data_IF_464948991192
#
_entry.id   IF_464948991192
#
_cell.length_a   1.000
_cell.length_b   1.000
_cell.length_c   1.000
_cell.angle_alpha   90.00
_cell.angle_beta   90.00
_cell.angle_gamma   90.00
#
_symmetry.space_group_name_H-M   'P 1'
#
loop_
_entity.id
_entity.type
_entity.pdbx_description
1 polymer ?
#
# COMPACT_ATOMS: atom_id res chain seq x y z
N UNK A 1 -49.93 1.41 25.84
CA UNK A 1 -48.81 1.38 26.00
C UNK A 1 -48.31 0.69 24.18
N UNK A 2 -49.32 0.07 23.67
CA UNK A 2 -48.82 -0.67 22.22
C UNK A 2 -48.32 1.24 21.13
N UNK A 3 -49.33 2.37 21.67
CA UNK A 3 -49.15 3.23 20.44
C UNK A 3 -48.19 4.37 20.93
N UNK A 4 -47.84 4.10 22.19
CA UNK A 4 -46.40 5.01 22.42
C UNK A 4 -45.25 3.86 21.94
N UNK A 5 -45.00 2.97 22.48
CA UNK A 5 -43.91 2.23 21.44
C UNK A 5 -43.65 2.29 20.11
N UNK A 6 -44.71 2.78 19.41
CA UNK A 6 -44.62 2.87 17.72
C UNK A 6 -44.07 3.85 17.75
N UNK A 7 -44.52 5.06 18.53
CA UNK A 7 -44.06 6.58 18.70
C UNK A 7 -42.71 6.28 18.61
N UNK A 8 -42.00 5.96 19.76
CA UNK A 8 -40.98 6.12 20.12
C UNK A 8 -39.62 5.12 18.89
N UNK A 9 -40.19 3.96 18.67
CA UNK A 9 -39.64 3.32 17.61
C UNK A 9 -39.41 4.23 16.35
N UNK A 10 -40.33 4.51 15.93
CA UNK A 10 -40.58 6.04 14.54
C UNK A 10 -39.40 6.84 15.08
N UNK A 11 -39.51 7.49 16.24
CA UNK A 11 -38.66 8.55 16.79
C UNK A 11 -37.08 7.88 16.59
N UNK A 12 -37.44 6.81 17.00
CA UNK A 12 -35.69 5.82 16.72
C UNK A 12 -34.95 5.97 15.23
N UNK A 13 -35.91 5.70 14.62
CA UNK A 13 -35.97 5.18 13.18
C UNK A 13 -35.53 6.76 11.87
N UNK A 14 -36.52 7.62 13.02
CA UNK A 14 -35.86 9.18 11.71
C UNK A 14 -34.84 9.58 12.75
N UNK A 15 -34.32 9.62 14.01
CA UNK A 15 -33.07 10.10 14.37
C UNK A 15 -32.20 9.32 13.70
N UNK A 16 -32.08 7.95 13.79
CA UNK A 16 -31.22 7.48 12.99
C UNK A 16 -31.08 7.86 11.53
N UNK A 17 -32.26 7.74 11.04
CA UNK A 17 -32.10 8.24 9.20
C UNK A 17 -31.35 9.79 9.33
N UNK A 18 -31.81 10.79 10.61
CA UNK A 18 -31.08 12.01 9.90
C UNK A 18 -29.69 11.72 10.21
N UNK A 19 -29.07 11.27 11.21
CA UNK A 19 -28.00 10.95 11.72
C UNK A 19 -26.96 10.37 9.90
N UNK A 20 -27.82 9.33 9.53
CA UNK A 20 -27.35 8.55 8.11
C UNK A 20 -27.29 10.09 6.74
N UNK A 21 -28.22 10.43 6.98
CA UNK A 21 -28.64 11.33 6.16
C UNK A 21 -27.22 12.86 6.23
N UNK A 22 -27.25 12.99 7.25
CA UNK A 22 -26.29 14.10 7.66
C UNK A 22 -24.74 13.90 7.59
N UNK A 23 -24.68 12.93 7.84
CA UNK A 23 -23.03 11.67 7.86
C UNK A 23 -22.47 11.53 6.42
N UNK A 24 -23.67 11.29 5.62
CA UNK A 24 -23.59 11.12 4.21
C UNK A 24 -23.44 12.15 3.03
N UNK A 25 -24.06 13.49 3.82
CA UNK A 25 -23.76 15.00 3.07
C UNK A 25 -22.59 15.40 3.62
N UNK A 26 -22.31 15.21 4.73
CA UNK A 26 -20.83 15.46 5.53
C UNK A 26 -19.72 14.87 4.27
N UNK A 27 -19.80 13.51 4.51
CA UNK A 27 -18.73 12.78 3.42
C UNK A 27 -19.29 13.51 1.92
N UNK A 28 -19.93 13.74 1.42
CA UNK A 28 -20.19 14.30 0.15
C UNK A 28 -19.59 15.95 0.20
N UNK A 29 -19.77 16.58 0.90
CA UNK A 29 -18.66 18.06 0.98
C UNK A 29 -17.86 17.91 0.94
N UNK A 30 -16.77 17.16 2.00
CA UNK A 30 -15.70 16.63 1.94
C UNK A 30 -14.99 15.82 0.83
N UNK A 31 -16.12 15.74 -0.13
CA UNK A 31 -15.73 15.23 -2.28
C UNK A 31 -15.61 16.17 -3.03
N UNK A 32 -15.87 17.67 -2.62
CA UNK A 32 -16.12 18.77 -3.45
C UNK A 32 -13.99 19.53 -3.96
N UNK A 33 -13.70 19.13 -2.62
CA UNK A 33 -11.86 19.91 -2.95
C UNK A 33 -11.28 18.96 -3.91
N UNK A 34 -10.31 19.76 -5.27
CA UNK A 34 -9.53 19.33 -5.31
C UNK A 34 -8.29 18.95 -5.24
N UNK A 35 -7.31 18.67 -5.17
CA UNK A 35 -6.12 18.59 -5.26
C UNK A 35 -4.88 18.09 -6.59
N UNK A 36 -4.02 18.48 -6.88
CA UNK A 36 -2.96 18.43 -7.99
C UNK A 36 -2.10 16.79 -7.12
N UNK A 37 -2.50 16.10 -7.94
CA UNK A 37 -1.85 14.74 -7.75
C UNK A 37 -1.07 14.56 -8.83
N UNK A 38 0.07 13.95 -8.05
CA UNK A 38 1.05 13.22 -9.09
C UNK A 38 0.76 12.14 -9.14
N UNK A 39 1.20 11.37 -10.24
CA UNK A 39 1.07 9.70 -10.13
C UNK A 39 2.58 9.20 -10.12
N UNK A 40 2.75 8.43 -9.26
CA UNK A 40 4.25 7.33 -9.52
C UNK A 40 3.65 5.67 -9.88
N UNK A 41 4.54 5.24 -9.76
CA UNK A 41 4.55 3.25 -10.06
C UNK A 41 4.87 2.45 -9.30
N UNK A 42 4.34 1.63 -8.94
CA UNK A 42 5.08 0.28 -7.88
C UNK A 42 5.34 -0.48 -9.09
N UNK A 43 6.99 -1.00 -8.74
CA UNK A 43 7.27 -2.13 -9.97
C UNK A 43 8.14 -3.06 -8.68
N UNK A 44 7.96 -4.31 -9.46
CA UNK A 44 8.30 -5.63 -9.17
C UNK A 44 9.49 -6.13 -10.10
N UNK A 45 10.46 -6.67 -10.17
CA UNK A 45 10.75 -7.36 -11.07
C UNK A 45 10.20 -8.60 -11.58
N UNK A 46 9.88 -9.06 -9.96
CA UNK A 46 9.43 -10.60 -9.91
C UNK A 46 8.28 -10.74 -10.83
N UNK A 47 7.05 -9.96 -10.34
CA UNK A 47 5.72 -9.88 -10.71
C UNK A 47 6.42 -9.51 -12.48
N UNK A 48 7.05 -8.22 -12.89
CA UNK A 48 6.74 -8.48 -14.21
C UNK A 48 7.27 -9.87 -15.16
N UNK A 49 8.23 -10.28 -14.54
CA UNK A 49 8.83 -11.72 -14.82
C UNK A 49 7.83 -13.03 -14.71
N UNK A 50 6.69 -13.00 -13.68
CA UNK A 50 5.18 -13.87 -13.53
C UNK A 50 4.20 -13.52 -14.55
N UNK A 51 4.58 -12.52 -15.26
CA UNK A 51 3.83 -12.31 -16.43
C UNK A 51 4.46 -12.84 -18.05
N UNK A 52 5.29 -13.35 -17.44
CA UNK A 52 6.21 -13.62 -18.51
C UNK A 52 7.31 -12.59 -19.83
N UNK A 53 7.28 -11.25 -18.94
CA UNK A 53 7.81 -10.00 -19.69
C UNK A 53 9.52 -10.03 -19.19
N UNK A 54 10.35 -9.41 -19.74
CA UNK A 54 11.41 -9.02 -19.53
C UNK A 54 11.51 -8.01 -18.26
N UNK A 55 12.00 -8.02 -17.30
CA UNK A 55 11.48 -6.87 -16.21
C UNK A 55 12.39 -6.06 -16.24
N UNK A 56 13.26 -6.00 -17.17
CA UNK A 56 14.55 -4.32 -17.39
C UNK A 56 13.81 -4.04 -18.70
N UNK A 57 13.11 -4.67 -19.53
CA UNK A 57 12.73 -3.74 -20.69
C UNK A 57 11.56 -3.45 -20.05
N UNK A 58 10.56 -4.20 -19.33
CA UNK A 58 9.31 -3.58 -18.91
C UNK A 58 9.76 -2.06 -17.95
N UNK A 59 10.62 -2.37 -17.01
CA UNK A 59 11.12 -1.02 -16.43
C UNK A 59 11.46 -0.22 -17.17
N UNK A 60 12.40 -0.19 -18.08
CA UNK A 60 12.84 0.97 -19.41
C UNK A 60 11.56 1.58 -19.82
N UNK A 61 10.27 0.47 -20.62
CA UNK A 61 9.15 1.14 -21.05
C UNK A 61 8.40 2.18 -19.82
N UNK A 62 8.31 1.92 -18.73
CA UNK A 62 7.67 2.66 -17.80
C UNK A 62 8.50 3.55 -17.50
N UNK A 63 9.99 3.87 -17.55
CA UNK A 63 10.52 5.12 -17.24
C UNK A 63 10.38 6.00 -18.49
N UNK A 64 10.27 5.49 -19.82
CA UNK A 64 10.50 5.88 -21.06
C UNK A 64 9.12 6.23 -21.46
N UNK A 65 8.22 5.81 -21.29
CA UNK A 65 6.70 6.25 -21.69
C UNK A 65 6.28 6.84 -20.69
N UNK A 66 5.76 5.96 -19.67
CA UNK A 66 4.87 6.68 -18.46
C UNK A 66 5.62 8.43 -17.88
N UNK A 67 6.77 8.32 -18.14
CA UNK A 67 7.87 9.08 -17.41
C UNK A 67 6.83 9.16 -15.83
N UNK A 68 6.59 8.21 -14.83
CA UNK A 68 6.39 8.32 -13.64
C UNK A 68 7.23 9.42 -12.52
N UNK A 69 6.78 10.55 -11.77
CA UNK A 69 7.12 11.09 -10.91
C UNK A 69 7.90 10.59 -9.74
N UNK A 70 7.41 9.58 -9.39
CA UNK A 70 7.67 8.42 -8.07
C UNK A 70 7.63 6.89 -8.65
N UNK A 71 8.94 6.32 -8.23
CA UNK A 71 8.50 4.83 -8.06
C UNK A 71 8.29 4.18 -6.74
N UNK A 72 7.51 3.30 -6.00
CA UNK A 72 7.78 2.33 -5.05
C UNK A 72 8.51 1.59 -5.71
N UNK A 73 9.40 0.99 -5.16
CA UNK A 73 10.42 0.07 -5.72
C UNK A 73 10.38 -0.78 -3.74
N UNK A 74 9.94 -1.97 -3.97
CA UNK A 74 10.41 -2.93 -2.48
C UNK A 74 11.86 -3.27 -3.15
N UNK A 75 12.48 -4.11 -1.46
CA UNK A 75 13.96 -4.18 -1.46
C UNK A 75 13.87 -5.91 -0.70
N UNK A 76 13.35 -6.58 -1.88
CA UNK A 76 12.35 -7.97 -1.12
C UNK A 76 13.85 -9.17 0.13
N UNK A 77 13.88 -8.93 1.33
CA UNK A 77 14.50 -10.10 2.20
C UNK A 77 14.70 -11.31 1.31
N UNK A 78 13.90 -11.38 0.67
CA UNK A 78 14.09 -13.07 0.12
C UNK A 78 15.20 -12.32 -1.19
N UNK A 79 15.43 -11.86 -1.86
CA UNK A 79 16.40 -11.11 -3.13
C UNK A 79 17.33 -10.77 -2.48
N UNK A 80 17.04 -9.87 -1.03
CA UNK A 80 18.75 -9.30 -0.72
C UNK A 80 19.44 -10.36 0.10
N UNK A 81 18.93 -11.15 0.87
CA UNK A 81 19.53 -11.87 1.43
C UNK A 81 19.21 -13.64 1.51
N UNK A 82 19.71 -14.03 0.22
CA UNK A 82 18.77 -15.27 -0.44
C UNK A 82 19.11 -16.35 0.61
N UNK A 83 20.84 -16.18 1.04
CA UNK A 83 21.66 -17.21 1.81
C UNK A 83 21.83 -16.03 2.96
N UNK A 84 21.77 -16.46 4.06
CA UNK A 84 22.10 -15.62 5.60
C UNK A 84 23.59 -15.62 5.42
N UNK A 85 23.86 -13.88 5.52
CA UNK A 85 25.07 -13.11 6.00
C UNK A 85 25.51 -12.82 4.47
N UNK A 86 24.50 -13.22 3.11
CA UNK A 86 25.25 -12.88 1.85
C UNK A 86 24.45 -12.39 1.31
N UNK A 87 24.78 -10.86 1.27
CA UNK A 87 23.83 -9.68 0.52
C UNK A 87 24.15 -9.28 -0.87
N UNK A 88 23.07 -9.16 -1.93
CA UNK A 88 23.28 -8.72 -3.39
C UNK A 88 21.93 -7.63 -3.21
N UNK A 89 22.66 -6.51 -3.92
CA UNK A 89 21.81 -5.90 -4.54
C UNK A 89 21.72 -5.19 -5.27
N UNK A 90 21.87 -6.29 -6.42
CA UNK A 90 21.90 -5.75 -8.12
C UNK A 90 20.71 -5.41 -8.84
N UNK A 91 19.69 -5.83 -7.92
CA UNK A 91 18.44 -5.48 -8.64
C UNK A 91 17.66 -4.12 -8.58
N UNK A 92 18.22 -4.09 -7.36
CA UNK A 92 17.41 -2.05 -6.19
C UNK A 92 18.40 -1.42 -6.90
N UNK A 93 20.07 -1.75 -7.09
CA UNK A 93 21.35 -0.66 -7.53
C UNK A 93 20.75 -0.96 -9.04
N UNK A 94 20.49 -1.26 -10.07
CA UNK A 94 19.62 -0.84 -11.17
C UNK A 94 18.50 -0.28 -11.12
N UNK A 95 17.74 -0.82 -10.32
CA UNK A 95 16.32 0.40 -10.32
C UNK A 95 16.77 1.50 -10.10
N UNK A 96 17.58 2.25 -8.91
CA UNK A 96 17.71 3.21 -8.72
C UNK A 96 18.31 4.06 -9.29
N UNK A 97 19.46 3.40 -10.03
CA UNK A 97 20.29 4.18 -11.04
C UNK A 97 19.66 4.61 -11.96
N UNK A 98 18.65 3.22 -12.44
CA UNK A 98 17.92 3.89 -13.91
C UNK A 98 16.73 4.84 -13.65
N UNK A 99 16.16 4.77 -12.37
CA UNK A 99 15.26 6.43 -11.74
C UNK A 99 16.13 7.70 -11.90
N UNK A 100 17.61 7.70 -11.53
CA UNK A 100 18.39 8.48 -11.10
C UNK A 100 18.42 9.07 -12.91
N UNK A 101 18.95 8.35 -13.48
CA UNK A 101 19.13 8.92 -15.12
C UNK A 101 17.61 9.32 -15.82
N UNK A 102 16.29 9.17 -15.03
CA UNK A 102 14.97 9.99 -15.53
C UNK A 102 14.77 10.79 -14.67
N UNK A 103 15.74 11.32 -13.87
CA UNK A 103 15.10 12.26 -12.64
C UNK A 103 13.85 11.63 -11.94
N UNK A 104 13.33 10.47 -11.50
CA UNK A 104 12.62 9.84 -10.94
C UNK A 104 12.77 9.71 -9.13
N UNK A 105 11.82 10.06 -8.82
CA UNK A 105 11.94 9.78 -7.25
C UNK A 105 11.80 8.30 -6.84
N UNK A 106 12.35 8.07 -5.75
CA UNK A 106 12.13 6.54 -5.55
C UNK A 106 11.68 6.67 -3.89
N UNK A 107 10.53 5.92 -3.67
CA UNK A 107 10.25 5.31 -1.75
C UNK A 107 11.04 4.08 -1.86
N UNK A 108 11.78 3.70 -1.38
CA UNK A 108 11.93 2.26 -1.39
C UNK A 108 11.29 1.59 -0.09
N UNK A 109 10.98 0.49 -0.51
CA UNK A 109 10.31 -0.28 0.87
C UNK A 109 11.38 -1.21 1.19
N UNK A 110 11.61 -1.50 2.87
CA UNK A 110 11.88 -2.70 3.64
C UNK A 110 10.96 -3.63 4.49
N UNK A 111 11.67 -4.33 5.12
CA UNK A 111 10.49 -4.89 6.05
C UNK A 111 9.67 -6.68 5.21
N UNK A 112 9.44 -7.11 6.02
CA UNK A 112 9.04 -8.23 6.19
C UNK A 112 7.80 -8.61 5.24
N UNK A 113 6.92 -7.71 4.98
CA UNK A 113 5.27 -7.46 4.08
C UNK A 113 6.20 -6.55 3.08
N UNK A 114 6.02 -6.46 2.32
CA UNK A 114 5.78 -5.49 1.22
C UNK A 114 5.35 -5.65 -0.40
N UNK A 115 5.41 -4.52 -1.11
CA UNK A 115 4.30 -4.57 -1.98
C UNK A 115 4.49 -5.59 -2.52
N UNK A 116 3.00 -6.46 -3.68
CA UNK A 116 2.64 -7.39 -4.17
C UNK A 116 2.75 -8.62 -3.72
N UNK A 117 2.14 -9.24 -4.20
CA UNK A 117 1.71 -11.02 -3.80
C UNK A 117 2.69 -12.12 -4.32
N UNK A 118 3.02 -12.58 -3.79
CA UNK A 118 3.02 -12.66 -1.96
C UNK A 118 3.50 -11.63 -1.74
N UNK A 119 2.90 -11.06 -0.04
CA UNK A 119 3.12 -10.11 0.30
C UNK A 119 4.35 -9.92 1.22
N UNK A 120 4.57 -10.97 1.76
CA UNK A 120 5.69 -11.47 2.87
C UNK A 120 6.59 -12.15 1.85
N UNK A 121 8.16 -11.88 2.27
CA UNK A 121 9.68 -11.59 1.59
C UNK A 121 10.32 -12.49 3.02
N UNK A 122 10.47 -13.61 3.02
CA UNK A 122 10.89 -14.47 4.43
C UNK A 122 11.98 -15.12 3.12
N UNK A 123 13.25 -14.90 3.52
CA UNK A 123 14.36 -16.20 3.30
C UNK A 123 13.92 -17.69 3.44
N UNK A 124 14.26 -18.92 3.04
CA UNK A 124 14.08 -20.10 3.49
C UNK A 124 14.49 -20.27 5.18
N UNK A 125 16.01 -19.50 4.94
CA UNK A 125 16.75 -20.09 6.30
C UNK A 125 15.88 -19.10 7.02
N UNK A 126 15.51 -18.35 7.47
CA UNK A 126 14.99 -17.09 8.16
C UNK A 126 13.58 -17.85 8.96
N UNK A 127 12.70 -18.19 8.25
CA UNK A 127 11.77 -18.83 8.50
C UNK A 127 11.96 -19.93 9.24
N UNK A 128 13.16 -20.75 9.38
CA UNK A 128 13.67 -21.80 10.52
C UNK A 128 13.97 -21.23 11.77
N UNK A 129 13.55 -19.53 12.11
CA UNK A 129 14.74 -19.02 13.30
C UNK A 129 13.77 -18.67 14.37
N UNK A 130 13.85 -19.09 15.60
CA UNK A 130 12.76 -18.46 16.38
C UNK A 130 12.61 -17.07 16.23
N UNK A 131 11.58 -16.83 16.33
CA UNK A 131 10.54 -14.92 16.39
C UNK A 131 12.14 -14.02 17.06
N UNK A 132 12.67 -14.29 18.10
CA UNK A 132 13.52 -13.18 18.50
C UNK A 132 14.86 -13.41 17.68
N UNK A 133 15.48 -14.46 16.88
CA UNK A 133 16.12 -14.21 16.35
C UNK A 133 15.90 -13.64 14.88
N UNK A 134 14.64 -14.31 13.99
CA UNK A 134 14.53 -13.71 13.01
C UNK A 134 14.16 -11.95 12.71
N UNK A 135 13.38 -11.85 14.25
CA UNK A 135 13.54 -10.06 14.35
C UNK A 135 15.26 -9.18 14.15
N UNK A 136 15.99 -10.14 14.89
CA UNK A 136 17.61 -9.73 14.96
C UNK A 136 17.77 -9.56 13.30
N UNK A 137 17.25 -10.84 12.76
CA UNK A 137 18.17 -11.37 11.71
C UNK A 137 17.37 -9.97 10.31
N UNK A 138 15.55 -9.77 10.73
CA UNK A 138 15.50 -8.78 10.10
C UNK A 138 15.84 -7.36 10.21
N UNK A 139 16.06 -7.27 11.24
CA UNK A 139 17.23 -5.63 11.26
C UNK A 139 18.41 -5.57 11.32
N UNK A 140 19.21 -7.02 11.01
CA UNK A 140 20.31 -7.14 10.15
C UNK A 140 20.54 -6.50 8.86
N UNK A 141 19.34 -7.06 8.13
CA UNK A 141 18.83 -6.98 6.47
C UNK A 141 18.63 -5.75 6.28
N UNK A 142 17.59 -5.24 6.91
CA UNK A 142 17.31 -3.65 7.38
C UNK A 142 18.54 -2.73 7.34
N UNK A 143 19.22 -2.79 8.01
CA UNK A 143 20.60 -2.44 8.51
C UNK A 143 21.13 -1.73 6.97
N UNK A 144 21.91 -3.17 6.46
CA UNK A 144 22.13 -3.33 5.33
C UNK A 144 21.71 -2.67 4.21
N UNK A 145 20.18 -3.18 3.86
CA UNK A 145 19.71 -1.89 3.32
C UNK A 145 19.88 0.09 3.25
N UNK A 146 19.27 0.01 4.28
CA UNK A 146 19.62 1.39 4.85
C UNK A 146 21.14 2.15 4.52
N UNK A 147 21.82 1.57 5.02
CA UNK A 147 23.33 1.56 5.07
C UNK A 147 23.70 2.16 3.72
N UNK A 148 23.19 1.24 2.91
CA UNK A 148 23.50 1.42 1.56
C UNK A 148 23.03 2.32 0.83
N UNK A 149 21.73 2.73 1.09
CA UNK A 149 20.97 3.38 0.29
C UNK A 149 20.71 5.05 1.20
N UNK A 150 20.93 5.28 2.27
CA UNK A 150 20.55 6.19 2.89
C UNK A 150 21.29 7.60 2.19
N UNK A 151 22.80 7.61 1.81
CA UNK A 151 23.17 8.43 0.87
C UNK A 151 22.63 8.96 -0.56
N UNK A 152 21.77 8.33 -0.93
CA UNK A 152 21.12 8.16 -2.40
C UNK A 152 20.83 9.01 -2.65
N UNK A 153 20.64 10.45 -3.58
CA UNK A 153 19.91 11.20 -3.94
C UNK A 153 18.37 11.28 -4.86
N UNK A 154 18.00 9.60 -5.33
CA UNK A 154 17.16 9.34 -5.81
C UNK A 154 16.49 8.66 -4.72
N UNK A 155 16.66 8.26 -3.36
CA UNK A 155 15.67 7.92 -2.54
C UNK A 155 15.18 9.36 -2.15
N UNK A 156 13.98 9.73 -2.20
CA UNK A 156 13.50 10.08 -1.29
C UNK A 156 12.35 10.15 0.17
N UNK A 157 12.30 9.00 0.08
CA UNK A 157 11.82 8.49 1.65
C UNK A 157 12.20 6.73 1.79
N UNK A 158 11.82 6.48 2.97
CA UNK A 158 11.37 5.00 3.32
C UNK A 158 10.11 4.68 3.96
N UNK A 159 9.75 3.70 2.52
CA UNK A 159 8.32 2.82 3.54
C UNK A 159 8.94 1.58 4.01
N UNK A 160 8.53 1.85 5.47
CA UNK A 160 8.76 0.55 6.18
C UNK A 160 7.62 -0.44 6.60
N UNK A 161 7.52 -1.81 6.34
CA UNK A 161 6.31 -2.74 6.36
C UNK A 161 5.24 -2.22 4.78
N UNK A 162 4.15 -3.49 4.65
CA UNK A 162 3.39 -3.23 3.38
C UNK A 162 1.80 -2.73 4.74
N UNK A 163 1.12 -2.21 4.66
CA UNK A 163 0.17 -2.40 5.31
C UNK A 163 0.10 -3.31 6.94
N UNK A 164 1.20 -2.57 8.29
CA UNK A 164 1.57 -3.47 8.78
C UNK A 164 0.78 -4.08 10.02
N UNK A 165 -0.46 -3.24 10.40
CA UNK A 165 -1.31 -3.26 11.02
C UNK A 165 -2.81 -4.25 10.45
N UNK A 166 -2.47 -4.39 9.39
CA UNK A 166 -3.74 -5.08 8.70
C UNK A 166 -3.74 -6.38 9.44
N UNK A 167 -4.88 -7.22 10.19
CA UNK A 167 -5.14 -8.99 10.30
C UNK A 167 -5.48 -9.40 9.45
N UNK A 168 -3.94 -9.74 8.51
CA UNK A 168 -3.70 -10.54 6.92
C UNK A 168 -2.81 -11.47 7.02
N UNK A 169 -2.87 -12.30 8.37
CA UNK A 169 -1.87 -13.69 8.43
C UNK A 169 -2.29 -15.23 8.16
N UNK A 170 -2.18 -15.21 7.18
CA UNK A 170 -1.79 -16.59 6.05
C UNK A 170 -0.88 -16.61 5.10
N UNK A 171 -0.75 -17.98 4.66
CA UNK A 171 0.25 -18.72 3.69
C UNK A 171 1.90 -17.68 4.10
N UNK A 172 2.39 -17.22 3.33
CA UNK A 172 3.90 -16.40 3.89
C UNK A 172 3.95 -15.65 4.66
N UNK A 173 2.37 -14.81 5.01
CA UNK A 173 2.90 -13.67 5.75
C UNK A 173 2.26 -14.73 7.42
N UNK A 174 1.87 -15.88 7.35
CA UNK A 174 1.99 -16.76 8.73
C UNK A 174 2.83 -16.25 9.77
N UNK A 175 4.24 -16.15 9.39
CA UNK A 175 5.29 -15.81 10.40
C UNK A 175 5.47 -14.09 10.24
N UNK A 176 4.48 -13.38 9.81
CA UNK A 176 4.63 -12.01 10.25
C UNK A 176 4.84 -11.70 11.72
N UNK A 177 5.69 -10.98 11.68
CA UNK A 177 5.77 -9.97 13.20
C UNK A 177 5.35 -8.42 13.52
N UNK A 178 4.34 -8.62 13.81
CA UNK A 178 4.00 -6.84 13.98
C UNK A 178 4.85 -6.07 15.11
N UNK A 179 4.71 -6.96 16.11
CA UNK A 179 6.01 -6.17 17.08
C UNK A 179 7.46 -5.74 16.61
N UNK A 180 8.17 -5.80 15.47
CA UNK A 180 8.84 -5.23 14.86
C UNK A 180 8.54 -3.80 14.34
N UNK A 181 7.64 -3.76 13.55
CA UNK A 181 7.62 -2.44 12.75
C UNK A 181 8.45 -1.28 13.83
N UNK A 182 7.74 -1.13 14.87
CA UNK A 182 8.65 0.26 16.09
C UNK A 182 10.27 0.34 15.77
N UNK A 183 10.60 -1.15 16.06
CA UNK A 183 12.13 -1.14 16.11
C UNK A 183 12.45 -1.45 14.71
N UNK A 184 11.55 -1.48 13.08
CA UNK A 184 11.94 -1.12 12.27
C UNK A 184 12.35 0.44 11.82
N UNK A 185 10.93 0.97 12.27
CA UNK A 185 10.91 2.62 12.05
C UNK A 185 12.18 3.15 12.93
N UNK A 186 12.64 2.73 14.54
CA UNK A 186 13.41 3.61 15.12
C UNK A 186 14.61 3.06 14.10
N UNK A 187 15.14 2.13 13.56
CA UNK A 187 16.13 1.89 12.62
C UNK A 187 16.40 2.67 11.85
N UNK A 188 15.22 3.29 10.76
CA UNK A 188 15.76 4.00 9.89
C UNK A 188 15.80 5.17 10.53
N UNK A 189 14.89 5.86 11.15
CA UNK A 189 15.43 6.81 11.95
C UNK A 189 16.76 7.45 12.32
N UNK A 190 17.38 6.19 13.03
CA UNK A 190 19.09 6.40 13.68
C UNK A 190 19.75 6.36 12.82
N UNK A 191 19.61 5.12 11.34
CA UNK A 191 20.48 5.23 10.25
C UNK A 191 20.71 6.53 9.30
N UNK A 192 18.70 6.87 9.07
CA UNK A 192 18.83 8.05 7.95
C UNK A 192 18.18 9.24 8.65
N UNK A 193 18.45 9.81 9.64
CA UNK A 193 17.17 10.65 10.01
C UNK A 193 16.83 11.86 9.40
N UNK A 194 17.45 12.04 7.91
CA UNK A 194 16.85 12.97 7.10
C UNK A 194 15.83 12.98 6.40
N UNK A 195 15.44 11.68 5.91
CA UNK A 195 14.38 10.93 5.42
C UNK A 195 12.62 10.99 6.20
N UNK A 196 11.76 10.81 5.10
CA UNK A 196 10.78 10.46 5.98
C UNK A 196 10.24 9.37 6.15
N UNK A 197 9.48 8.75 6.87
CA UNK A 197 8.63 7.05 6.59
C UNK A 197 7.54 7.47 6.87
N UNK A 198 7.29 5.92 5.62
CA UNK A 198 5.79 5.79 5.44
C UNK A 198 5.51 4.95 6.12
N UNK A 199 4.36 4.79 6.72
CA UNK A 199 3.94 3.97 7.01
C UNK A 199 2.44 3.87 6.21
N UNK A 200 1.96 2.56 5.38
CA UNK A 200 0.71 2.30 4.76
C UNK A 200 -0.31 1.34 5.65
N UNK A 201 -1.39 1.28 5.48
CA UNK A 201 -2.51 0.74 6.18
C UNK A 201 -3.92 0.75 4.89
N UNK A 202 -4.59 0.31 5.25
CA UNK A 202 -5.95 -0.70 3.85
C UNK A 202 -6.94 0.88 4.44
N UNK A 203 -7.35 1.46 3.28
CA UNK A 203 -8.64 2.44 2.89
C UNK A 203 -9.37 2.22 3.51
N UNK A 204 -10.20 1.01 3.13
CA UNK A 204 -11.04 0.76 3.80
C UNK A 204 -11.53 0.11 4.89
N UNK A 205 -10.31 -1.17 5.31
CA UNK A 205 -10.77 -1.96 6.55
C UNK A 205 -10.21 -1.66 7.49
N UNK A 206 -9.28 -0.78 7.77
CA UNK A 206 -8.36 -0.06 8.53
C UNK A 206 -9.04 1.19 9.18
N UNK A 207 -8.46 1.39 10.57
CA UNK A 207 -9.19 2.70 11.42
C UNK A 207 -7.86 4.04 11.19
N UNK A 208 -6.66 3.55 10.83
CA UNK A 208 -5.64 4.08 10.56
C UNK A 208 -5.14 4.85 12.00
N UNK A 209 -5.93 4.27 13.37
CA UNK A 209 -5.06 4.94 14.14
C UNK A 209 -3.77 4.62 14.42
N UNK A 210 -2.77 3.35 14.27
CA UNK A 210 -1.85 3.11 14.80
C UNK A 210 -0.93 3.46 13.68
N UNK A 211 -1.62 3.17 12.15
CA UNK A 211 -0.09 3.56 11.06
C UNK A 211 0.08 5.07 11.05
N UNK A 212 -1.03 6.12 11.76
CA UNK A 212 -0.82 7.47 11.57
C UNK A 212 -0.05 8.23 12.69
N UNK A 213 0.40 7.63 13.85
CA UNK A 213 1.35 7.23 14.58
C UNK A 213 2.40 6.72 14.79
N UNK A 214 2.82 5.84 13.83
CA UNK A 214 4.25 5.09 13.58
C UNK A 214 5.40 6.04 12.56
N UNK A 215 4.84 6.36 11.63
CA UNK A 215 5.69 6.88 10.69
C UNK A 215 5.32 8.35 10.47
N UNK A 216 5.78 9.09 9.59
CA UNK A 216 6.22 10.67 9.58
C UNK A 216 5.08 10.86 8.72
N UNK A 217 4.37 9.88 7.76
CA UNK A 217 3.75 10.35 6.78
C UNK A 217 2.62 8.96 6.67
N UNK A 218 1.43 9.36 6.30
CA UNK A 218 0.48 7.88 6.02
C UNK A 218 0.22 8.38 4.78
N UNK A 219 0.58 6.66 4.15
CA UNK A 219 -0.13 6.61 3.22
C UNK A 219 -1.38 5.50 3.25
N UNK A 220 -2.22 5.06 2.16
CA UNK A 220 -3.50 3.85 2.68
C UNK A 220 -3.67 3.82 0.72
N UNK A 221 -4.57 2.20 0.70
CA UNK A 221 -4.46 1.88 -0.09
C UNK A 221 -6.26 2.32 -0.76
N UNK A 222 -6.65 2.53 -2.16
CA UNK A 222 -7.88 2.76 -2.79
C UNK A 222 -8.03 1.90 -3.48
N UNK A 223 -9.23 0.96 -3.15
CA UNK A 223 -9.97 -0.49 -3.89
C UNK A 223 -11.51 -0.19 -4.06
N UNK A 224 -11.69 0.03 -5.15
CA UNK A 224 -13.17 0.64 -5.38
C UNK A 224 -14.17 -0.13 -6.06
N UNK A 225 -13.67 -1.85 -6.65
CA UNK A 225 -14.57 -2.84 -7.02
C UNK A 225 -12.97 -4.30 -6.75
N UNK A 226 -13.36 -4.49 -5.60
CA UNK A 226 -12.70 -5.94 -5.02
C UNK A 226 -13.80 -7.17 -5.29
N UNK A 227 -12.86 -8.24 -5.24
CA UNK A 227 -13.21 -10.03 -5.90
C UNK A 227 -13.19 -10.44 -3.98
N UNK A 228 -14.47 -10.84 -3.55
CA UNK A 228 -13.76 -11.31 -2.44
C UNK A 228 -13.33 -13.33 -2.48
N UNK A 229 -13.00 -13.98 -1.48
CA UNK A 229 -12.51 -15.01 -1.77
C UNK A 229 -13.34 -15.84 -2.12
N UNK A 230 -14.86 -15.83 -1.71
CA UNK A 230 -15.84 -16.79 -3.44
C UNK A 230 -15.93 -16.17 -3.95
N UNK A 231 -15.48 -15.04 -5.09
CA UNK A 231 -15.56 -15.00 -5.88
C UNK A 231 -16.48 -14.08 -6.56
N UNK A 232 -17.08 -13.72 -5.48
CA UNK A 232 -18.33 -12.35 -5.61
C UNK A 232 -17.24 -11.15 -5.69
N UNK A 233 -17.92 -10.02 -7.02
CA UNK A 233 -17.47 -8.28 -6.73
C UNK A 233 -17.92 -7.71 -5.95
N UNK A 234 -17.69 -7.27 -5.16
CA UNK A 234 -17.37 -6.63 -4.16
C UNK A 234 -17.31 -4.75 -4.80
N UNK A 235 -18.20 -3.64 -4.68
CA UNK A 235 -18.19 -2.48 -4.84
C UNK A 235 -18.13 -1.35 -3.78
N UNK A 236 -17.34 -0.58 -3.54
CA UNK A 236 -17.23 0.28 -2.48
C UNK A 236 -17.35 1.86 -3.06
N UNK A 237 -18.29 1.72 -4.30
CA UNK A 237 -18.50 2.75 -4.94
C UNK A 237 -19.66 3.84 -4.05
N UNK A 238 -20.19 3.08 -3.48
CA UNK A 238 -21.25 4.06 -2.11
C UNK A 238 -20.11 4.76 -1.47
N UNK A 239 -19.17 4.46 -1.07
CA UNK A 239 -18.38 5.29 0.19
C UNK A 239 -17.66 6.40 -0.63
N UNK A 240 -18.21 7.89 -0.55
CA UNK A 240 -17.64 8.98 -1.36
C UNK A 240 -16.34 9.34 -0.89
N UNK A 241 -15.62 9.97 -1.87
CA UNK A 241 -13.91 9.56 -1.95
C UNK A 241 -13.65 11.11 -0.67
N UNK A 242 -14.32 11.96 0.30
CA UNK A 242 -14.21 12.61 1.37
C UNK A 242 -14.57 11.83 2.04
N UNK A 243 -14.83 10.55 2.75
CA UNK A 243 -14.33 10.07 3.23
C UNK A 243 -12.82 9.74 4.18
N UNK A 244 -12.27 9.58 3.12
CA UNK A 244 -11.14 9.26 3.30
C UNK A 244 -9.79 10.86 3.79
N UNK A 245 -10.63 11.90 3.18
CA UNK A 245 -10.47 13.19 4.09
C UNK A 245 -10.92 13.52 5.25
N UNK A 246 -12.24 13.11 5.54
CA UNK A 246 -12.40 13.21 6.99
C UNK A 246 -11.39 12.32 7.73
N UNK A 247 -11.53 11.18 7.59
CA UNK A 247 -10.85 9.88 8.08
C UNK A 247 -9.29 10.56 8.04
N UNK A 248 -8.97 11.11 7.66
CA UNK A 248 -7.46 11.64 7.76
C UNK A 248 -7.47 12.96 8.72
N UNK A 249 -8.39 13.90 8.46
CA UNK A 249 -8.83 14.74 9.60
C UNK A 249 -8.68 14.70 10.80
N UNK A 250 -10.14 13.02 11.36
CA UNK A 250 -9.98 13.10 12.50
C UNK A 250 -8.64 12.46 13.09
N UNK A 251 -7.69 12.05 11.88
CA UNK A 251 -6.38 11.91 12.87
C UNK A 251 -5.03 12.32 12.94
N UNK A 252 -5.48 13.89 11.82
CA UNK A 252 -4.82 14.94 12.14
C UNK A 252 -3.95 14.78 10.93
N UNK A 253 -3.95 14.26 10.03
CA UNK A 253 -2.70 14.09 8.87
C UNK A 253 -2.93 15.49 8.22
N UNK A 254 -1.60 15.74 7.44
CA UNK A 254 -1.37 16.79 6.71
C UNK A 254 -2.16 16.12 5.46
N UNK A 255 -3.13 17.06 4.79
CA UNK A 255 -3.07 16.59 3.47
C UNK A 255 -2.34 16.93 2.34
N UNK A 256 -1.24 17.65 2.21
CA UNK A 256 -0.36 17.75 1.30
C UNK A 256 1.03 16.66 1.37
N UNK A 257 0.87 15.54 2.15
CA UNK A 257 1.84 14.72 3.04
C UNK A 257 0.90 13.08 2.50
N UNK A 258 -0.29 13.26 3.37
CA UNK A 258 -0.93 11.95 2.90
C UNK A 258 -1.32 12.24 1.65
N UNK A 259 -1.17 10.49 1.44
CA UNK A 259 -1.44 9.84 -0.01
C UNK A 259 -1.92 7.99 -0.34
N UNK A 260 -2.43 8.69 -1.46
CA UNK A 260 -2.77 7.00 -2.01
C UNK A 260 -1.44 6.03 -2.13
N UNK A 261 -1.11 5.04 -0.76
CA UNK A 261 0.16 4.60 -1.60
C UNK A 261 0.03 3.39 -2.57
N UNK A 262 -1.28 2.56 -2.66
CA UNK A 262 -1.99 2.03 -3.57
C UNK A 262 -3.13 2.50 -4.29
N UNK A 263 -3.53 2.74 -5.66
CA UNK A 263 -4.30 3.00 -6.67
C UNK A 263 -4.80 1.92 -7.11
N UNK A 264 -6.33 1.43 -7.24
CA UNK A 264 -6.34 -0.25 -8.13
C UNK A 264 -6.25 0.45 -9.44
N UNK A 265 -5.27 -0.03 -9.80
CA UNK A 265 -5.04 -0.40 -11.70
C UNK A 265 -5.28 -1.51 -12.16
N UNK A 266 -5.16 -2.81 -11.43
CA UNK A 266 -5.48 -4.05 -11.73
C UNK A 266 -6.50 -5.11 -11.49
N UNK A 267 -6.78 -6.13 -12.24
CA UNK A 267 -8.01 -6.60 -11.72
C UNK A 267 -7.38 -8.09 -10.74
N UNK A 268 -8.58 -8.29 -10.11
CA UNK A 268 -8.71 -9.26 -9.22
C UNK A 268 -8.84 -10.37 -9.85
N UNK A 269 -8.08 -11.59 -10.14
CA UNK A 269 -8.15 -13.07 -10.47
C UNK A 269 -8.87 -13.87 -10.23
N UNK A 270 -9.34 -13.54 -8.86
CA UNK A 270 -9.98 -14.34 -8.46
C UNK A 270 -8.81 -16.35 -7.79
N UNK A 271 -9.39 -17.06 -7.88
CA UNK A 271 -8.38 -18.40 -8.16
C UNK A 271 -7.19 -18.66 -9.12
N UNK A 272 -7.39 -17.62 -10.09
CA UNK A 272 -6.73 -17.72 -11.22
C UNK A 272 -5.57 -16.63 -11.51
N UNK A 273 -5.01 -16.63 -12.57
CA UNK A 273 -3.77 -15.74 -12.36
C UNK A 273 -4.19 -14.77 -13.71
N UNK A 274 -3.17 -13.43 -14.08
CA UNK A 274 -3.19 -12.57 -15.17
C UNK A 274 -3.52 -13.85 -16.34
N UNK A 275 -2.50 -14.76 -16.72
CA UNK A 275 -2.43 -15.79 -17.58
C UNK A 275 -4.08 -16.49 -17.99
N UNK A 276 -4.42 -17.08 -17.30
CA UNK A 276 -5.48 -17.92 -17.34
C UNK A 276 -6.88 -17.36 -16.86
N UNK A 277 -7.48 -16.11 -16.10
CA UNK A 277 -8.64 -15.69 -16.15
C UNK A 277 -8.55 -14.89 -17.34
N UNK A 278 -10.39 -15.37 -18.13
CA UNK A 278 -10.41 -14.57 -18.99
C UNK A 278 -10.66 -13.16 -19.02
N UNK A 279 -10.62 -12.50 -19.48
CA UNK A 279 -10.43 -10.87 -20.49
C UNK A 279 -11.99 -10.40 -19.36
N UNK A 280 -12.71 -11.46 -20.43
CA UNK A 280 -14.34 -10.74 -19.45
C UNK A 280 -14.34 -11.27 -18.21
N UNK A 281 -13.94 -11.78 -16.90
CA UNK A 281 -13.83 -12.12 -15.97
C UNK A 281 -12.64 -10.76 -14.92
N UNK A 282 -12.00 -10.75 -15.63
CA UNK A 282 -10.86 -9.36 -15.55
C UNK A 282 -11.48 -8.13 -15.59
N UNK A 283 -12.40 -7.63 -16.73
CA UNK A 283 -13.04 -6.35 -17.03
C UNK A 283 -14.24 -6.28 -15.75
N UNK A 284 -14.27 -7.18 -14.93
CA UNK A 284 -15.33 -6.99 -13.72
C UNK A 284 -14.89 -5.99 -12.78
N UNK A 285 -13.39 -6.45 -12.42
CA UNK A 285 -12.80 -5.69 -11.46
C UNK A 285 -11.77 -4.31 -12.00
N UNK A 286 -11.09 -4.56 -13.61
CA UNK A 286 -10.84 -3.76 -13.54
C UNK A 286 -10.42 -3.42 -15.06
N UNK A 287 -10.74 -2.34 -16.11
CA UNK A 287 -10.94 -1.84 -17.08
C UNK A 287 -10.68 -0.48 -17.64
N UNK A 288 -10.38 -0.17 -18.54
CA UNK A 288 -10.59 1.38 -18.56
C UNK A 288 -10.88 2.02 -18.14
N UNK A 289 -12.61 1.93 -18.60
CA UNK A 289 -13.24 2.96 -17.92
C UNK A 289 -13.17 3.13 -16.09
N UNK A 290 -12.55 1.90 -15.37
CA UNK A 290 -12.75 1.59 -14.51
C UNK A 290 -11.29 2.22 -13.78
N UNK A 291 -10.22 2.79 -14.26
CA UNK A 291 -8.90 2.99 -14.50
C UNK A 291 -9.01 4.62 -14.13
N UNK A 292 -9.83 5.00 -15.75
CA UNK A 292 -9.95 6.84 -15.52
C UNK A 292 -10.82 7.31 -14.01
N UNK A 293 -11.89 6.39 -14.01
CA UNK A 293 -12.74 6.53 -12.76
C UNK A 293 -11.78 6.54 -11.65
N UNK A 294 -11.05 5.43 -11.13
CA UNK A 294 -10.20 5.54 -10.25
C UNK A 294 -9.04 6.55 -9.76
N UNK A 295 -8.58 7.32 -11.56
CA UNK A 295 -7.72 8.65 -11.15
C UNK A 295 -8.09 9.57 -10.87
N UNK A 296 -9.31 9.91 -11.67
CA UNK A 296 -10.24 10.99 -11.34
C UNK A 296 -10.48 11.00 -10.13
N UNK A 297 -11.08 9.84 -9.41
CA UNK A 297 -11.20 9.95 -7.88
C UNK A 297 -10.17 10.46 -7.07
N UNK A 298 -8.95 10.24 -7.13
CA UNK A 298 -8.05 10.87 -6.29
C UNK A 298 -8.10 11.65 -6.28
N UNK A 299 -8.04 12.74 -6.99
CA UNK A 299 -8.43 14.26 -6.65
C UNK A 299 -9.12 14.63 -6.01
N UNK A 300 -10.04 13.72 -5.61
CA UNK A 300 -11.59 13.90 -4.45
C UNK A 300 -10.76 13.53 -3.46
N UNK A 301 -10.05 12.65 -3.09
CA UNK A 301 -9.57 11.85 -1.73
C UNK A 301 -8.40 12.82 -1.14
#
# INVERSE_FOLDING_TARGET
>A
MWHTIKKTVLYLILTLFIIVVLGYSTLWLFSFKHYDVSFGVSFSPAFATSLGLDWKETYQAILNDLKPKYLRIPAPWTEVEADQGKYTFQNVDYMLNEAAKHNVKVVLVIGQKQPRWPECYFPDWAKKLSLNDRKKALLNYETAVISRYAKNPTLESWQVENEPFINFNFGECSGYDESAVKDEVALVQQLDPARKIIITDSGELSTWFTASRTGDILGVTLYRIVRTPNNSVWHYTYMPTGAYRLKADIFGENFNSFYISELQAEPWFGDGTAQNTPVNIQEQTMNPEILKSNIASVSYT
#
